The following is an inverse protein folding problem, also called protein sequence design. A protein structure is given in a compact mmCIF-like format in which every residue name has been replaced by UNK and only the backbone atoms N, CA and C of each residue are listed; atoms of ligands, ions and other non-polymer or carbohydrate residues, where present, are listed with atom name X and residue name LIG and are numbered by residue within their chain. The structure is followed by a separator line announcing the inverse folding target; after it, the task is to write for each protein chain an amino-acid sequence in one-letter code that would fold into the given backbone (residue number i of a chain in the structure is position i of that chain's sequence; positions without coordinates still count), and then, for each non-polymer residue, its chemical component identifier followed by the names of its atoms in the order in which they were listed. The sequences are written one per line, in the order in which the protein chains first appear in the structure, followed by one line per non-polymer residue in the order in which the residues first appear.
data_IF_923212886508
#
_entry.id   IF_923212886508
#
_cell.length_a   1.000
_cell.length_b   1.000
_cell.length_c   1.000
_cell.angle_alpha   90.00
_cell.angle_beta   90.00
_cell.angle_gamma   90.00
#
_symmetry.space_group_name_H-M   'P 1'
#
loop_
_entity.id
_entity.type
_entity.pdbx_description
1 polymer ?
#
# COMPACT_ATOMS: atom_id res chain seq x y z
N UNK A 1 -5.84 -13.70 -12.57
CA UNK A 1 -4.88 -14.23 -11.25
C UNK A 1 -5.98 -14.04 -10.02
N UNK A 2 -6.01 -15.13 -9.27
CA UNK A 2 -6.61 -15.17 -7.95
C UNK A 2 -6.03 -14.12 -6.68
N UNK A 3 -6.45 -13.55 -6.36
CA UNK A 3 -5.89 -13.20 -5.22
C UNK A 3 -6.36 -14.19 -4.13
N UNK A 4 -5.75 -14.34 -3.12
CA UNK A 4 -6.19 -14.89 -1.71
C UNK A 4 -6.95 -13.97 -0.81
N UNK A 5 -7.41 -14.98 -0.11
CA UNK A 5 -8.50 -14.42 0.90
C UNK A 5 -7.62 -13.70 1.98
N UNK A 6 -7.97 -12.51 2.91
CA UNK A 6 -7.20 -12.28 3.80
C UNK A 6 -5.68 -11.59 3.76
N UNK A 7 -4.80 -11.44 2.38
CA UNK A 7 -3.20 -11.13 2.06
C UNK A 7 -3.68 -9.61 1.72
N UNK A 8 -3.29 -9.04 2.66
CA UNK A 8 -3.16 -7.83 2.57
C UNK A 8 -1.52 -7.19 2.13
N UNK A 9 -0.90 -8.05 3.22
CA UNK A 9 0.84 -8.18 2.89
C UNK A 9 0.91 -8.72 1.72
N UNK A 10 0.19 -8.98 0.80
CA UNK A 10 0.44 -8.96 -1.21
C UNK A 10 -0.46 -7.98 -1.58
N UNK A 11 -1.01 -6.84 -1.07
CA UNK A 11 -1.50 -6.45 -1.66
C UNK A 11 -1.11 -5.02 -2.15
N UNK A 12 -0.78 -4.55 -2.99
CA UNK A 12 0.19 -3.11 -3.31
C UNK A 12 -1.06 -1.82 -2.48
N UNK A 13 -1.70 -1.75 -3.04
CA UNK A 13 -2.78 -0.61 -1.93
C UNK A 13 -2.47 -0.73 -0.49
N UNK A 14 -2.17 -2.07 0.32
CA UNK A 14 -2.29 -1.93 1.36
C UNK A 14 -1.14 -2.31 1.98
N UNK A 15 0.01 -2.78 1.05
CA UNK A 15 1.69 -2.28 1.98
C UNK A 15 2.20 -1.46 1.67
N UNK A 16 1.93 -0.60 0.82
CA UNK A 16 2.46 0.47 0.09
C UNK A 16 1.67 1.87 -0.27
N UNK A 17 0.96 1.97 -0.67
CA UNK A 17 0.04 3.07 -1.05
C UNK A 17 -1.17 3.65 0.00
N UNK A 18 -1.89 2.76 0.52
CA UNK A 18 -2.45 3.40 1.76
C UNK A 18 -1.63 4.05 2.96
N UNK A 19 -0.75 3.33 3.11
CA UNK A 19 0.51 3.67 4.68
C UNK A 19 0.81 4.67 3.91
N UNK A 20 1.62 4.83 2.77
CA UNK A 20 2.04 5.99 2.72
C UNK A 20 1.58 7.43 2.44
N UNK A 21 0.08 7.27 1.97
CA UNK A 21 -0.44 8.26 1.66
C UNK A 21 -1.19 8.77 3.09
N UNK A 22 -1.65 7.54 3.76
CA UNK A 22 -2.03 7.79 5.39
C UNK A 22 -1.08 8.14 6.20
N UNK A 23 0.36 8.16 5.70
CA UNK A 23 1.67 8.72 6.59
C UNK A 23 1.34 10.36 6.19
N UNK A 24 1.38 10.96 5.42
CA UNK A 24 1.70 12.52 4.52
C UNK A 24 0.49 12.94 5.20
N UNK A 25 -0.85 12.43 5.08
CA UNK A 25 -2.02 12.93 5.89
C UNK A 25 -2.24 13.34 7.45
N UNK A 26 -1.18 12.49 8.64
CA UNK A 26 -1.27 11.72 9.89
C UNK A 26 -1.24 13.66 10.22
N UNK A 27 -1.83 14.02 10.98
CA UNK A 27 -2.34 14.72 11.81
C UNK A 27 -2.94 15.93 10.89
N UNK A 28 -3.05 15.95 9.70
CA UNK A 28 -3.73 16.84 9.07
C UNK A 28 -5.17 16.67 10.11
N UNK A 29 -6.08 17.94 10.01
CA UNK A 29 -7.57 18.24 9.89
C UNK A 29 -7.83 18.61 9.22
N UNK A 30 -9.57 17.98 8.62
CA UNK A 30 -9.76 18.22 7.08
C UNK A 30 -11.32 18.67 7.82
N UNK A 31 -11.82 20.11 7.12
CA UNK A 31 -13.00 20.75 7.36
C UNK A 31 -14.13 19.81 7.34
N UNK A 32 -13.90 18.73 5.71
CA UNK A 32 -15.25 18.18 5.85
C UNK A 32 -14.33 16.79 4.40
N UNK A 33 -15.06 15.78 4.66
CA UNK A 33 -14.53 14.27 3.60
C UNK A 33 -14.24 15.08 2.61
N UNK A 34 -14.92 15.57 1.84
CA UNK A 34 -14.95 16.60 0.51
C UNK A 34 -12.84 17.08 0.23
N UNK A 35 -12.68 17.77 1.29
CA UNK A 35 -11.57 18.45 1.30
C UNK A 35 -10.31 17.25 1.62
N UNK A 36 -10.85 15.81 2.72
CA UNK A 36 -10.04 15.17 2.59
C UNK A 36 -9.57 14.40 1.81
N UNK A 37 -10.69 13.94 0.70
CA UNK A 37 -10.79 13.34 -1.12
C UNK A 37 -10.02 13.96 -1.57
N UNK A 38 -9.91 15.44 -1.63
CA UNK A 38 -9.06 16.67 -2.74
C UNK A 38 -7.64 16.36 -2.41
N UNK A 39 -7.13 16.36 -0.61
CA UNK A 39 -5.97 16.16 -0.25
C UNK A 39 -5.26 14.61 -0.68
N UNK A 40 -6.11 13.45 -0.81
CA UNK A 40 -6.03 11.99 -0.95
C UNK A 40 -5.58 12.28 -2.43
N UNK A 41 -6.52 12.72 -3.38
CA UNK A 41 -5.88 13.00 -5.03
C UNK A 41 -4.75 13.71 -5.08
N UNK A 42 -4.47 14.76 -4.59
CA UNK A 42 -3.29 15.46 -5.00
C UNK A 42 -2.37 14.20 -4.50
N UNK A 43 -1.98 13.88 -3.38
CA UNK A 43 -1.25 12.88 -2.63
C UNK A 43 -0.82 11.76 -3.60
N UNK A 44 -2.23 11.36 -4.51
CA UNK A 44 -1.94 10.14 -5.21
C UNK A 44 -1.28 10.54 -6.38
N UNK A 45 -1.63 11.94 -7.05
CA UNK A 45 -1.03 12.16 -7.83
C UNK A 45 0.98 12.30 -8.02
N UNK A 46 1.05 12.26 -7.26
CA UNK A 46 2.20 12.66 -6.43
C UNK A 46 3.23 11.08 -6.64
N UNK A 47 2.66 10.27 -6.74
CA UNK A 47 3.06 8.72 -6.70
C UNK A 47 3.79 8.65 -8.10
N UNK A 48 5.31 8.56 -8.18
CA UNK A 48 5.69 8.39 -9.31
C UNK A 48 6.42 6.85 -9.66
N UNK A 49 6.12 7.11 -11.30
CA UNK A 49 6.24 6.04 -11.69
C UNK A 49 7.61 4.86 -11.32
N UNK A 50 8.15 5.57 -10.86
CA UNK A 50 9.36 5.27 -10.05
C UNK A 50 8.99 4.28 -8.70
N UNK A 51 8.39 5.08 -7.84
CA UNK A 51 7.99 4.40 -6.37
C UNK A 51 6.94 3.50 -7.16
N UNK A 52 6.17 3.16 -8.15
CA UNK A 52 5.22 1.86 -8.48
C UNK A 52 5.60 0.89 -8.99
N UNK A 53 6.84 1.75 -9.39
CA UNK A 53 8.54 0.63 -10.33
C UNK A 53 8.79 -0.16 -9.22
N UNK A 54 9.05 0.61 -8.38
CA UNK A 54 9.94 -0.15 -6.70
C UNK A 54 8.86 -1.06 -5.68
N UNK A 55 7.54 -0.41 -6.21
CA UNK A 55 5.96 -1.14 -4.93
C UNK A 55 6.09 -2.61 -6.15
N UNK A 56 6.44 -2.51 -7.28
CA UNK A 56 5.90 -3.64 -8.11
C UNK A 56 7.22 -4.96 -7.56
N UNK A 57 8.14 -4.51 -7.73
CA UNK A 57 9.47 -5.50 -7.89
C UNK A 57 9.01 -6.05 -6.52
N UNK A 58 9.16 -5.02 -5.19
CA UNK A 58 8.68 -5.62 -3.87
C UNK A 58 7.55 -6.83 -3.88
N UNK A 59 6.78 -6.51 -4.54
CA UNK A 59 5.33 -6.91 -4.58
C UNK A 59 6.05 -8.93 -5.28
N UNK A 60 6.62 -8.70 -5.86
CA UNK A 60 7.73 -10.49 -6.11
C UNK A 60 8.04 -10.60 -4.87
N UNK A 61 9.20 -10.11 -4.59
CA UNK A 61 9.80 -10.56 -3.35
C UNK A 61 9.05 -11.01 -2.25
N UNK A 62 7.93 -10.43 -1.81
CA UNK A 62 6.25 -10.59 -1.13
C UNK A 62 5.96 -12.07 -1.24
N UNK A 63 5.62 -12.00 -2.50
CA UNK A 63 5.08 -13.39 -2.92
C UNK A 63 6.08 -14.66 -2.53
N UNK A 64 7.44 -14.39 -2.81
CA UNK A 64 7.72 -14.99 -2.60
C UNK A 64 8.61 -15.59 -1.31
N UNK A 65 8.09 -14.46 -0.17
CA UNK A 65 8.16 -14.65 1.30
C UNK A 65 7.56 -15.30 1.35
N UNK A 66 5.97 -15.49 0.89
CA UNK A 66 4.77 -16.23 1.69
C UNK A 66 4.65 -17.62 0.99
N UNK A 67 5.56 -17.97 0.00
CA UNK A 67 5.83 -19.18 -0.69
C UNK A 67 6.62 -20.13 0.67
N UNK A 68 8.04 -19.24 0.78
CA UNK A 68 8.87 -19.95 1.77
C UNK A 68 8.46 -19.84 2.91
N UNK A 69 7.34 -19.04 3.36
CA UNK A 69 6.59 -19.31 4.63
C UNK A 69 5.48 -20.24 4.96
N UNK A 70 5.28 -20.99 3.52
CA UNK A 70 3.85 -21.96 3.44
C UNK A 70 2.36 -21.13 3.55
N UNK A 71 2.55 -19.64 3.23
CA UNK A 71 1.27 -18.66 3.52
C UNK A 71 1.47 -18.06 4.53
N UNK A 72 2.32 -18.19 5.71
CA UNK A 72 2.10 -17.61 6.93
C UNK A 72 2.33 -16.07 6.69
N UNK A 73 2.15 -15.58 7.48
CA UNK A 73 1.91 -13.82 7.39
C UNK A 73 3.46 -13.22 7.86
N UNK A 74 3.89 -12.34 7.06
CA UNK A 74 5.34 -11.94 7.96
C UNK A 74 5.38 -10.33 7.83
N UNK A 75 4.62 -9.72 8.07
CA UNK A 75 5.13 -8.10 8.54
C UNK A 75 4.69 -8.16 9.98
N UNK A 76 4.71 -8.91 10.56
CA UNK A 76 4.86 -9.01 12.41
C UNK A 76 5.85 -9.69 12.73
N UNK A 77 6.35 -10.54 11.93
CA UNK A 77 7.72 -10.77 12.99
C UNK A 77 8.72 -10.37 13.77
#
# INVERSE_FOLDING_TARGET
MTHCPYSPDLSPNDFFLFPNIKYKMRGERFVSPETAVEAFRTLFSEVTASEWKKCFENWFERMQKCIDLKGEYFEKQ
#
